data_IF_160170757793
#
_entry.id   IF_160170757793
#
_cell.length_a   1.000
_cell.length_b   1.000
_cell.length_c   1.000
_cell.angle_alpha   90.00
_cell.angle_beta   90.00
_cell.angle_gamma   90.00
#
_symmetry.space_group_name_H-M   'P 1'
#
loop_
_entity.id
_entity.type
_entity.pdbx_description
1 polymer ?
#
# COMPACT_ATOMS: atom_id res chain seq x y z
N UNK A 1 -3.39 21.33 -27.90
CA UNK A 1 -2.78 20.04 -27.91
C UNK A 1 -1.46 19.76 -27.15
N UNK A 2 -0.91 19.60 -26.42
CA UNK A 2 0.47 18.98 -26.00
C UNK A 2 1.69 17.98 -27.04
N UNK A 3 3.03 18.16 -27.12
CA UNK A 3 3.88 17.30 -27.86
C UNK A 3 3.53 15.79 -27.03
N UNK A 4 3.34 14.58 -27.58
CA UNK A 4 3.26 13.46 -27.10
C UNK A 4 5.10 13.55 -26.77
N UNK A 5 5.60 12.18 -26.24
CA UNK A 5 6.66 11.92 -25.54
C UNK A 5 7.71 11.89 -26.31
N UNK A 6 7.24 11.17 -27.62
CA UNK A 6 8.37 10.52 -28.65
C UNK A 6 8.36 12.15 -30.14
N UNK A 7 7.33 13.27 -29.67
CA UNK A 7 8.08 14.34 -30.68
C UNK A 7 8.82 15.12 -29.75
N UNK A 8 8.96 14.82 -28.43
CA UNK A 8 10.24 15.54 -27.39
C UNK A 8 11.76 15.04 -27.71
N UNK A 9 11.43 13.62 -28.03
CA UNK A 9 12.89 13.13 -28.22
C UNK A 9 12.97 13.32 -29.70
N UNK A 10 12.46 13.24 -30.22
CA UNK A 10 12.46 13.84 -32.43
C UNK A 10 13.06 15.44 -32.33
N UNK A 11 13.07 16.57 -31.23
CA UNK A 11 13.17 17.78 -30.85
C UNK A 11 14.58 17.77 -30.13
N UNK A 12 14.90 16.94 -29.67
CA UNK A 12 16.70 16.63 -28.97
C UNK A 12 17.47 16.01 -30.01
N UNK A 13 17.02 15.56 -31.09
CA UNK A 13 18.05 14.63 -31.74
C UNK A 13 18.67 15.90 -33.07
N UNK A 14 18.04 16.82 -32.80
CA UNK A 14 19.05 17.92 -33.61
C UNK A 14 18.98 18.03 -35.66
N UNK A 15 17.72 17.77 -36.04
CA UNK A 15 17.42 17.92 -36.94
C UNK A 15 16.22 18.95 -37.71
N UNK A 16 15.81 20.35 -37.50
CA UNK A 16 15.13 21.50 -37.66
C UNK A 16 16.12 22.63 -37.96
N UNK A 17 16.12 22.61 -38.80
CA UNK A 17 16.49 24.51 -39.21
C UNK A 17 15.04 25.35 -39.56
N UNK A 18 14.83 26.03 -38.00
CA UNK A 18 14.15 27.06 -37.82
C UNK A 18 13.88 26.94 -36.37
N UNK A 19 14.46 28.13 -35.88
CA UNK A 19 14.27 28.76 -34.41
C UNK A 19 13.03 29.07 -34.25
N UNK A 20 12.00 28.73 -33.95
CA UNK A 20 10.74 28.91 -33.30
C UNK A 20 10.94 28.72 -31.34
N UNK A 21 11.54 29.72 -30.77
CA UNK A 21 11.69 29.75 -29.31
C UNK A 21 9.95 29.19 -28.97
N UNK A 22 10.17 28.26 -28.65
CA UNK A 22 8.80 27.75 -28.07
C UNK A 22 8.86 27.53 -26.53
N UNK A 23 8.51 28.45 -25.59
CA UNK A 23 8.45 28.14 -24.30
C UNK A 23 7.92 27.33 -23.74
N UNK A 24 7.66 26.01 -24.26
CA UNK A 24 6.69 25.20 -23.31
C UNK A 24 7.02 25.47 -21.81
N UNK A 25 6.69 25.95 -21.41
CA UNK A 25 6.27 25.03 -19.43
C UNK A 25 6.05 23.85 -19.31
N UNK A 26 7.00 23.16 -19.37
CA UNK A 26 6.64 22.02 -18.85
C UNK A 26 6.99 21.91 -17.14
N UNK A 27 5.71 21.89 -16.46
CA UNK A 27 5.19 21.62 -15.18
C UNK A 27 5.29 20.78 -15.03
N UNK A 28 6.72 20.71 -14.08
CA UNK A 28 6.58 19.50 -13.73
C UNK A 28 5.67 19.21 -12.94
N UNK A 29 5.10 17.61 -12.33
CA UNK A 29 3.93 17.58 -11.82
C UNK A 29 4.46 17.69 -10.22
N UNK A 30 3.46 18.45 -8.96
CA UNK A 30 4.02 18.31 -7.61
C UNK A 30 2.88 17.07 -7.57
N UNK A 31 1.99 16.34 -8.06
CA UNK A 31 1.44 15.62 -7.32
C UNK A 31 2.17 14.27 -7.24
N UNK A 32 1.88 13.79 -6.07
CA UNK A 32 3.00 12.85 -5.13
C UNK A 32 1.73 11.91 -4.27
N UNK A 33 2.43 10.46 -4.90
CA UNK A 33 1.92 9.46 -3.70
C UNK A 33 3.02 8.94 -2.62
N UNK A 34 3.06 8.61 -1.76
CA UNK A 34 4.19 7.45 -0.55
C UNK A 34 3.57 7.30 0.35
N UNK A 35 4.16 6.33 1.11
CA UNK A 35 3.99 5.06 2.13
C UNK A 35 5.05 5.74 2.84
N UNK A 36 4.38 5.34 4.74
CA UNK A 36 5.48 5.05 6.07
C UNK A 36 6.20 3.97 5.65
N UNK A 37 5.46 3.09 4.79
CA UNK A 37 5.82 1.36 5.20
C UNK A 37 7.02 1.47 4.29
N UNK A 38 6.74 1.52 3.14
CA UNK A 38 8.09 1.60 1.96
C UNK A 38 8.09 2.77 1.01
N UNK A 39 9.80 3.07 0.68
CA UNK A 39 10.05 4.32 0.07
C UNK A 39 10.40 3.61 -1.56
N UNK A 40 10.15 4.39 -2.60
CA UNK A 40 10.19 4.47 -3.89
C UNK A 40 11.39 3.10 -4.62
N UNK A 41 10.69 2.22 -5.14
CA UNK A 41 11.98 1.47 -5.64
C UNK A 41 12.13 0.67 -4.46
N UNK A 42 11.97 0.62 -3.56
CA UNK A 42 12.43 -0.52 -2.45
C UNK A 42 11.33 -1.54 -1.78
N UNK A 43 11.73 -2.65 -1.23
CA UNK A 43 10.93 -3.88 -1.27
C UNK A 43 9.90 -3.94 -0.02
N UNK A 44 8.83 -4.10 -0.21
CA UNK A 44 8.07 -4.12 0.64
C UNK A 44 7.79 -4.43 1.54
N UNK A 45 7.35 -4.30 2.63
CA UNK A 45 7.56 -5.61 4.15
C UNK A 45 6.52 -6.86 3.71
N UNK A 46 6.62 -7.86 4.37
CA UNK A 46 6.11 -8.99 4.14
C UNK A 46 4.50 -9.35 4.49
N UNK A 47 3.96 -8.05 5.73
CA UNK A 47 2.79 -7.78 6.02
C UNK A 47 1.79 -7.62 5.06
N UNK A 48 2.52 -7.03 3.65
CA UNK A 48 1.41 -5.96 2.34
C UNK A 48 1.77 -7.57 1.58
N UNK A 49 1.92 -8.67 1.85
CA UNK A 49 1.83 -9.83 0.98
C UNK A 49 1.23 -11.20 1.44
N UNK A 50 0.79 -12.25 0.13
CA UNK A 50 -0.08 -13.23 0.33
C UNK A 50 0.98 -14.44 1.26
N UNK A 51 2.43 -13.79 1.55
CA UNK A 51 3.06 -14.85 2.46
C UNK A 51 2.83 -14.27 3.83
N UNK A 52 2.33 -13.01 3.85
CA UNK A 52 2.22 -12.30 5.63
C UNK A 52 0.57 -11.92 6.28
N UNK A 53 0.25 -10.74 6.33
CA UNK A 53 -1.03 -10.40 7.18
C UNK A 53 -1.68 -10.18 5.77
N UNK A 54 -1.50 -9.96 5.04
CA UNK A 54 -2.29 -9.64 3.43
C UNK A 54 -3.06 -8.77 3.41
N UNK A 55 -2.48 -7.59 4.31
CA UNK A 55 -3.22 -6.16 4.43
C UNK A 55 -2.41 -4.98 3.76
N UNK A 56 -3.69 -4.14 3.54
CA UNK A 56 -3.07 -2.80 2.60
C UNK A 56 -2.53 -1.94 2.91
N UNK A 57 -1.48 -1.21 2.71
CA UNK A 57 -0.39 -0.39 3.01
C UNK A 57 -1.19 0.71 3.26
N UNK A 58 -0.89 1.61 4.17
CA UNK A 58 -0.78 3.18 4.67
C UNK A 58 -0.76 4.03 3.37
N UNK A 59 -1.44 4.37 2.79
CA UNK A 59 -0.93 5.84 1.27
C UNK A 59 -1.20 7.41 1.80
N UNK A 60 -0.43 8.14 1.19
CA UNK A 60 -0.80 9.45 1.52
C UNK A 60 -0.03 10.35 0.07
N UNK A 61 -0.83 11.13 -0.44
CA UNK A 61 -0.57 12.22 -1.57
C UNK A 61 -0.84 13.49 -1.05
N UNK A 62 -0.36 14.54 -2.60
CA UNK A 62 -0.72 16.01 -1.87
C UNK A 62 0.22 16.48 -3.43
N UNK A 63 -0.40 17.72 -3.57
CA UNK A 63 -0.11 18.22 -5.20
C UNK A 63 -0.46 17.77 -5.86
N UNK A 64 -2.30 17.26 -6.09
CA UNK A 64 -2.84 17.35 -7.39
C UNK A 64 -3.02 18.56 -8.45
N UNK A 65 -3.38 18.20 -9.66
CA UNK A 65 -3.70 18.97 -10.29
C UNK A 65 -5.26 20.09 -10.03
N UNK A 66 -5.21 20.95 -10.53
CA UNK A 66 -6.31 21.95 -10.26
C UNK A 66 -7.69 21.29 -10.91
N UNK A 67 -8.66 21.10 -10.31
CA UNK A 67 -9.59 20.69 -10.85
C UNK A 67 -9.94 19.17 -10.96
N UNK A 68 -8.98 18.32 -9.98
CA UNK A 68 -9.26 17.60 -9.36
C UNK A 68 -10.59 17.33 -8.49
N UNK A 69 -11.67 16.33 -8.75
CA UNK A 69 -12.55 16.17 -7.90
C UNK A 69 -12.78 15.23 -7.48
N UNK A 70 -12.07 13.75 -8.02
CA UNK A 70 -11.87 12.41 -7.32
C UNK A 70 -10.01 11.91 -7.73
N UNK A 71 -10.07 10.57 -6.51
CA UNK A 71 -9.08 10.12 -7.04
C UNK A 71 -9.47 8.86 -7.23
N UNK A 72 -8.48 7.66 -8.14
CA UNK A 72 -8.57 6.01 -8.42
C UNK A 72 -6.97 5.80 -8.27
N UNK A 73 -7.07 4.62 -7.36
CA UNK A 73 -5.87 4.02 -7.52
C UNK A 73 -5.68 2.69 -7.75
N UNK A 74 -4.93 2.01 -8.12
CA UNK A 74 -4.88 0.84 -8.93
C UNK A 74 -3.24 0.07 -8.73
N UNK A 75 -3.45 -0.98 -8.29
CA UNK A 75 -2.22 -2.02 -8.26
C UNK A 75 -2.10 -2.93 -8.99
N UNK A 76 -1.55 -2.99 -10.34
CA UNK A 76 -1.60 -4.15 -11.46
C UNK A 76 -0.11 -4.78 -11.57
N UNK A 77 0.20 -5.96 -11.15
CA UNK A 77 1.59 -6.72 -11.69
C UNK A 77 1.55 -6.90 -12.97
N UNK A 78 2.62 -6.12 -13.80
CA UNK A 78 2.55 -6.79 -15.08
C UNK A 78 3.65 -8.26 -15.10
N UNK A 79 4.35 -8.10 -14.53
CA UNK A 79 5.39 -9.56 -14.13
C UNK A 79 4.97 -11.16 -13.62
N UNK A 80 3.47 -10.88 -13.06
CA UNK A 80 2.77 -11.75 -12.22
C UNK A 80 2.49 -12.92 -14.38
N UNK A 81 2.54 -12.70 -14.71
CA UNK A 81 2.13 -13.22 -16.26
C UNK A 81 3.44 -14.25 -17.06
N UNK A 82 3.75 -15.46 -17.06
CA UNK A 82 4.46 -16.08 -17.99
C UNK A 82 2.92 -16.90 -18.65
N UNK A 83 2.34 -16.54 -19.50
CA UNK A 83 1.34 -17.30 -19.98
C UNK A 83 1.54 -17.84 -21.38
N UNK A 84 1.88 -18.82 -21.70
CA UNK A 84 2.36 -19.74 -22.84
C UNK A 84 1.75 -19.46 -23.93
N UNK A 85 0.68 -18.60 -23.70
CA UNK A 85 -0.46 -18.72 -25.45
C UNK A 85 -0.14 -16.73 -25.52
N UNK A 86 0.53 -16.31 -25.21
CA UNK A 86 1.20 -14.91 -25.40
C UNK A 86 -0.33 -13.91 -24.98
N UNK A 87 -1.16 -14.47 -23.89
CA UNK A 87 -2.00 -13.28 -23.90
C UNK A 87 -1.66 -12.82 -22.16
N UNK A 88 -1.66 -11.22 -22.46
CA UNK A 88 -1.36 -10.42 -21.54
C UNK A 88 -2.99 -9.64 -20.81
N UNK A 89 -2.79 -9.89 -19.37
CA UNK A 89 -3.70 -9.04 -18.75
C UNK A 89 -3.00 -8.90 -17.47
N UNK A 90 -2.18 -7.73 -16.75
CA UNK A 90 -1.58 -7.63 -15.45
C UNK A 90 -2.68 -8.46 -14.25
N UNK A 91 -2.03 -8.86 -13.17
CA UNK A 91 -2.74 -9.16 -11.84
C UNK A 91 -2.92 -7.65 -11.24
N UNK A 92 -4.33 -7.59 -10.90
CA UNK A 92 -4.74 -6.92 -10.42
C UNK A 92 -4.81 -7.02 -9.15
N UNK A 93 -4.02 -6.53 -8.08
CA UNK A 93 -4.01 -6.58 -6.60
C UNK A 93 -4.85 -5.37 -5.97
N UNK A 94 -5.58 -4.06 -6.25
CA UNK A 94 -6.21 -3.42 -5.66
C UNK A 94 -6.72 -2.32 -7.05
N UNK A 95 -8.07 -2.00 -6.69
CA UNK A 95 -8.58 -1.09 -7.10
C UNK A 95 -9.78 -0.10 -6.42
N UNK A 96 -9.21 0.94 -6.20
CA UNK A 96 -9.87 2.08 -5.11
C UNK A 96 -10.41 3.14 -5.92
N UNK A 97 -11.62 3.72 -6.27
CA UNK A 97 -12.11 4.41 -6.84
C UNK A 97 -13.05 5.72 -6.09
N UNK A 98 -13.38 6.83 -6.79
CA UNK A 98 -14.26 7.64 -5.98
C UNK A 98 -13.63 8.61 -4.85
N UNK A 99 -12.63 8.30 -4.57
CA UNK A 99 -12.08 9.09 -3.13
C UNK A 99 -12.00 10.22 -3.45
N UNK A 100 -12.66 11.39 -2.47
CA UNK A 100 -12.91 12.75 -2.96
C UNK A 100 -11.95 13.46 -2.48
N UNK A 101 -11.74 14.59 -3.05
CA UNK A 101 -10.43 15.34 -3.39
C UNK A 101 -10.29 15.56 -1.97
N UNK A 102 -11.01 15.93 -0.95
CA UNK A 102 -10.71 15.89 0.61
C UNK A 102 -10.08 15.16 0.83
N UNK A 103 -9.93 14.05 0.56
CA UNK A 103 -9.12 12.57 1.08
C UNK A 103 -7.56 12.82 0.80
N UNK A 104 -6.83 12.67 1.59
CA UNK A 104 -5.19 12.77 1.65
C UNK A 104 -4.62 11.48 1.35
N UNK A 105 -5.14 10.33 1.54
CA UNK A 105 -4.48 9.20 2.20
C UNK A 105 -5.75 8.28 2.34
N UNK A 106 -4.93 6.77 2.19
CA UNK A 106 -6.44 5.48 2.64
C UNK A 106 -4.77 5.04 3.93
N UNK A 107 -5.76 4.80 4.62
CA UNK A 107 -5.51 3.87 5.68
C UNK A 107 -4.43 2.36 5.87
N UNK A 108 -4.03 1.67 6.97
CA UNK A 108 -3.74 0.32 6.35
C UNK A 108 -4.68 -0.37 6.77
N UNK A 109 -4.89 -1.61 6.09
CA UNK A 109 -5.99 -2.62 6.39
C UNK A 109 -7.58 -2.11 6.45
N UNK A 110 -7.53 -1.83 5.15
CA UNK A 110 -8.86 -1.46 4.68
C UNK A 110 -9.90 -2.27 4.44
N UNK A 111 -10.94 -3.02 4.93
CA UNK A 111 -11.99 -3.80 5.15
C UNK A 111 -12.38 -4.22 3.58
N UNK A 112 -12.71 -5.29 3.38
CA UNK A 112 -12.71 -5.79 1.54
C UNK A 112 -14.40 -5.43 1.44
N UNK A 113 -14.66 -4.43 1.65
CA UNK A 113 -16.49 -3.69 1.11
C UNK A 113 -16.26 -2.83 -0.25
N UNK A 114 -17.08 -2.81 -0.74
CA UNK A 114 -17.42 -2.81 -1.96
C UNK A 114 -17.86 -1.30 -2.51
N UNK A 115 -18.18 -0.25 -0.81
CA UNK A 115 -18.13 0.58 -0.30
C UNK A 115 -17.62 0.49 1.16
N UNK A 116 -16.93 1.79 0.91
CA UNK A 116 -16.03 2.22 2.29
C UNK A 116 -15.73 3.52 2.47
N UNK A 117 -15.91 4.06 3.66
CA UNK A 117 -15.94 5.59 3.91
C UNK A 117 -16.20 6.29 3.00
N UNK A 118 -16.83 6.67 2.00
CA UNK A 118 -17.23 7.36 1.19
C UNK A 118 -16.83 6.74 -0.35
N UNK A 119 -15.88 5.70 -0.11
CA UNK A 119 -15.41 5.63 -1.82
C UNK A 119 -15.82 3.95 -2.29
N UNK A 120 -15.26 3.61 -3.31
CA UNK A 120 -15.59 2.34 -3.40
C UNK A 120 -14.71 1.31 -4.02
N UNK A 121 -14.36 0.05 -3.69
CA UNK A 121 -13.61 -0.91 -4.16
C UNK A 121 -14.60 -1.70 -5.27
N UNK A 122 -13.65 -2.21 -5.91
CA UNK A 122 -13.99 -3.37 -6.13
C UNK A 122 -13.48 -4.87 -6.11
N UNK A 123 -13.43 -5.89 -7.30
CA UNK A 123 -13.02 -6.93 -7.71
C UNK A 123 -11.70 -7.11 -8.29
N UNK A 124 -10.67 -7.73 -7.65
CA UNK A 124 -9.66 -7.93 -8.25
C UNK A 124 -9.28 -9.07 -8.74
N UNK A 125 -7.53 -9.71 -9.31
CA UNK A 125 -7.59 -10.60 -9.65
C UNK A 125 -7.82 -11.96 -8.87
N UNK A 126 -8.13 -11.70 -7.43
CA UNK A 126 -8.02 -12.95 -7.32
C UNK A 126 -9.75 -13.43 -6.60
N UNK A 127 -10.62 -12.65 -7.00
CA UNK A 127 -11.79 -12.69 -6.94
C UNK A 127 -12.24 -13.11 -8.67
N UNK A 128 -11.64 -12.94 -9.40
CA UNK A 128 -12.36 -13.48 -10.58
C UNK A 128 -11.61 -14.64 -11.10
N UNK A 129 -10.38 -15.06 -10.27
CA UNK A 129 -9.63 -16.08 -10.69
C UNK A 129 -9.72 -17.29 -10.04
N UNK A 130 -10.92 -16.96 -8.70
CA UNK A 130 -11.18 -18.13 -8.05
C UNK A 130 -10.04 -18.52 -7.02
N UNK A 131 -9.25 -17.99 -7.10
CA UNK A 131 -7.85 -18.83 -6.40
C UNK A 131 -7.78 -18.93 -4.59
N UNK A 132 -7.70 -19.82 -4.01
CA UNK A 132 -7.78 -20.78 -2.92
C UNK A 132 -6.85 -19.68 -1.75
N UNK A 133 -6.64 -18.82 -1.78
CA UNK A 133 -6.41 -17.69 -0.90
C UNK A 133 -7.22 -15.86 -0.99
N UNK A 134 -8.35 -16.19 -1.93
CA UNK A 134 -8.79 -15.20 -2.12
C UNK A 134 -9.40 -14.67 -0.68
N UNK A 135 -9.46 -13.45 -0.49
CA UNK A 135 -10.56 -12.64 -0.45
C UNK A 135 -12.01 -12.79 -0.82
N UNK A 136 -12.85 -11.97 -0.51
CA UNK A 136 -14.01 -11.68 -1.77
C UNK A 136 -14.21 -11.65 -2.82
N UNK A 137 -12.72 -11.14 -3.48
CA UNK A 137 -12.44 -10.23 -4.47
C UNK A 137 -11.97 -9.07 -4.14
N UNK A 138 -12.92 -8.40 -3.09
CA UNK A 138 -13.21 -6.73 -3.29
C UNK A 138 -11.71 -6.14 -2.20
N UNK A 139 -11.42 -5.06 -2.98
CA UNK A 139 -10.11 -4.51 -2.13
C UNK A 139 -9.15 -5.08 -2.10
N UNK A 140 -8.15 -5.14 -1.01
CA UNK A 140 -7.02 -5.21 -1.64
C UNK A 140 -6.23 -6.67 -1.64
N UNK A 141 -5.31 -7.44 -2.21
CA UNK A 141 -4.82 -8.88 -2.62
C UNK A 141 -3.10 -8.63 -2.30
N UNK A 142 -2.39 -9.32 -1.63
CA UNK A 142 -1.08 -8.65 -1.36
C UNK A 142 -0.58 -9.33 -2.53
N UNK A 143 0.50 -8.60 -2.42
CA UNK A 143 1.96 -9.09 -3.34
C UNK A 143 2.32 -10.84 -3.72
N UNK A 144 2.28 -11.24 -4.58
CA UNK A 144 2.06 -12.96 -4.73
C UNK A 144 2.62 -13.37 -5.84
N UNK A 145 3.81 -13.32 -6.05
CA UNK A 145 4.52 -13.88 -6.95
C UNK A 145 4.33 -15.27 -6.78
N UNK A 146 4.10 -16.19 -8.29
CA UNK A 146 3.70 -17.73 -8.12
C UNK A 146 4.92 -18.64 -6.90
N UNK A 147 4.68 -19.92 -6.22
CA UNK A 147 5.52 -20.40 -5.72
C UNK A 147 6.78 -20.72 -6.99
N UNK A 148 7.51 -20.70 -6.16
CA UNK A 148 8.66 -21.04 -7.56
C UNK A 148 9.10 -19.88 -8.91
N UNK A 149 8.57 -18.88 -8.37
CA UNK A 149 8.87 -17.46 -9.35
C UNK A 149 9.72 -16.69 -8.28
N UNK A 150 11.14 -16.84 -8.53
CA UNK A 150 12.62 -16.02 -7.19
C UNK A 150 12.46 -14.86 -8.52
N UNK A 151 11.32 -14.19 -9.33
CA UNK A 151 11.76 -12.89 -10.35
C UNK A 151 11.46 -12.28 -8.96
N UNK A 152 12.14 -10.66 -9.02
CA UNK A 152 11.72 -9.87 -8.57
C UNK A 152 10.38 -8.73 -9.05
N UNK A 153 9.34 -8.81 -8.65
CA UNK A 153 7.71 -8.27 -9.07
C UNK A 153 7.65 -7.00 -8.59
N UNK A 154 7.74 -6.14 -9.45
CA UNK A 154 7.27 -4.30 -9.25
C UNK A 154 6.01 -4.28 -9.22
N UNK A 155 5.34 -3.63 -8.09
CA UNK A 155 3.91 -3.47 -8.04
C UNK A 155 4.09 -2.00 -8.22
N UNK A 156 3.49 -1.37 -9.07
CA UNK A 156 2.90 0.18 -9.17
C UNK A 156 1.81 0.41 -8.54
N UNK A 157 1.86 1.21 -7.47
CA UNK A 157 0.87 1.93 -6.99
C UNK A 157 0.80 2.97 -7.74
N UNK A 158 -0.36 3.11 -8.42
CA UNK A 158 -1.36 4.40 -9.40
C UNK A 158 -2.13 5.01 -8.91
N UNK A 159 -1.73 6.25 -8.35
CA UNK A 159 -3.06 7.37 -7.98
C UNK A 159 -3.30 8.02 -9.45
N UNK A 160 -4.25 7.81 -9.49
CA UNK A 160 -4.98 9.23 -10.61
C UNK A 160 -5.78 9.91 -10.07
N UNK A 161 -5.45 11.14 -10.37
CA UNK A 161 -6.21 12.48 -9.84
C UNK A 161 -7.06 12.68 -11.38
N UNK A 162 -8.60 12.38 -10.90
CA UNK A 162 -9.60 12.58 -11.98
C UNK A 162 -10.80 14.05 -11.70
N UNK A 163 -11.16 14.02 -13.22
CA UNK A 163 -11.43 15.28 -13.67
C UNK A 163 -13.12 15.24 -12.60
N UNK A 164 -13.59 13.99 -12.23
CA UNK A 164 -14.97 13.85 -12.12
C UNK A 164 -14.47 12.20 -11.66
N UNK A 165 -15.96 12.16 -10.83
CA UNK A 165 -16.52 11.07 -10.31
C UNK A 165 -16.71 9.72 -11.37
N UNK A 166 -16.56 8.31 -10.84
CA UNK A 166 -16.91 7.51 -12.35
C UNK A 166 -18.43 6.81 -11.46
N UNK A 167 -19.16 7.14 -12.62
CA UNK A 167 -20.48 6.56 -11.98
C UNK A 167 -20.48 4.94 -11.74
N UNK A 168 -21.03 4.72 -10.46
CA UNK A 168 -21.17 3.14 -10.04
C UNK A 168 -22.18 2.72 -10.49
N UNK A 169 -21.83 1.78 -11.09
CA UNK A 169 -23.09 0.59 -11.74
C UNK A 169 -22.51 -0.96 -11.33
N UNK A 170 -23.67 -1.64 -11.01
CA UNK A 170 -23.31 -3.51 -10.82
C UNK A 170 -22.71 -4.03 -12.04
N UNK A 171 -23.03 -3.67 -13.11
CA UNK A 171 -22.81 -4.40 -13.96
C UNK A 171 -21.46 -3.63 -14.91
N UNK A 172 -20.72 -2.85 -14.18
CA UNK A 172 -19.52 -2.47 -14.93
C UNK A 172 -18.75 -3.33 -14.75
N UNK A 173 -17.99 -3.57 -15.70
CA UNK A 173 -16.63 -4.63 -16.19
C UNK A 173 -15.78 -3.79 -15.93
N UNK A 174 -14.46 -4.83 -15.27
CA UNK A 174 -13.23 -4.02 -15.09
C UNK A 174 -12.78 -3.25 -15.92
N UNK A 175 -12.40 -3.76 -17.49
CA UNK A 175 -12.21 -2.84 -18.52
C UNK A 175 -12.85 -1.65 -18.73
N UNK A 176 -14.04 -1.62 -18.64
CA UNK A 176 -14.80 -0.33 -18.81
C UNK A 176 -14.56 0.65 -17.47
N UNK A 177 -14.72 0.29 -16.24
CA UNK A 177 -13.83 0.83 -15.24
C UNK A 177 -12.34 1.37 -15.49
N UNK A 178 -11.20 0.73 -15.57
CA UNK A 178 -10.24 1.29 -15.74
C UNK A 178 -10.48 2.01 -16.85
N UNK A 179 -10.99 1.82 -18.38
CA UNK A 179 -11.38 3.19 -19.35
C UNK A 179 -11.36 4.14 -19.14
N UNK A 180 -13.23 4.24 -18.31
CA UNK A 180 -13.30 5.63 -17.58
C UNK A 180 -12.78 6.49 -16.32
N UNK A 181 -11.32 5.51 -15.48
CA UNK A 181 -10.65 6.10 -14.76
C UNK A 181 -9.33 6.87 -15.77
N UNK A 182 -8.87 6.08 -16.73
CA UNK A 182 -7.60 6.56 -17.31
C UNK A 182 -8.55 7.37 -18.20
N UNK A 183 -9.44 7.56 -18.56
CA UNK A 183 -10.44 8.47 -19.87
C UNK A 183 -10.67 10.03 -18.37
N UNK A 184 -10.82 10.23 -17.40
CA UNK A 184 -11.22 10.95 -16.48
C UNK A 184 -9.64 11.56 -16.12
N UNK A 185 -8.09 10.97 -16.33
CA UNK A 185 -7.25 11.54 -15.53
C UNK A 185 -7.08 12.57 -16.08
N UNK A 186 -6.36 13.60 -15.25
CA UNK A 186 -5.99 15.03 -15.48
C UNK A 186 -4.76 14.36 -15.19
N UNK A 187 -3.83 14.03 -14.23
CA UNK A 187 -2.66 13.86 -13.48
C UNK A 187 -2.40 11.83 -13.22
N UNK A 188 -0.98 11.55 -13.16
CA UNK A 188 -0.99 10.31 -12.43
C UNK A 188 0.45 10.28 -11.13
N UNK A 189 0.22 10.22 -10.08
CA UNK A 189 1.25 9.62 -9.17
C UNK A 189 1.64 8.43 -9.06
N UNK A 190 2.67 7.68 -8.84
CA UNK A 190 3.26 6.22 -9.08
C UNK A 190 4.58 5.92 -7.64
N UNK A 191 3.83 5.23 -6.90
CA UNK A 191 4.96 4.75 -5.98
C UNK A 191 5.06 3.45 -6.31
N UNK A 192 6.17 2.84 -6.91
CA UNK A 192 6.79 1.83 -7.16
C UNK A 192 7.57 0.80 -5.88
N UNK A 193 7.08 -0.32 -5.33
CA UNK A 193 7.83 -1.21 -4.01
C UNK A 193 7.86 -2.53 -4.91
N UNK A 194 8.56 -3.68 -4.69
CA UNK A 194 8.91 -4.64 -4.98
C UNK A 194 8.39 -5.26 -3.99
N UNK A 195 8.16 -6.74 -4.27
CA UNK A 195 8.82 -7.99 -3.56
C UNK A 195 9.10 -9.12 -4.65
N UNK A 196 10.23 -9.69 -3.73
CA UNK A 196 10.44 -11.32 -4.46
C UNK A 196 10.42 -12.32 -3.29
N UNK A 197 10.30 -13.78 -3.43
CA UNK A 197 10.28 -14.96 -2.56
C UNK A 197 11.92 -14.98 -2.48
N UNK A 198 12.74 -14.58 -3.25
CA UNK A 198 14.30 -14.84 -3.01
C UNK A 198 15.13 -14.54 -1.84
N UNK A 199 15.54 -15.79 -1.26
CA UNK A 199 15.91 -15.63 -0.12
C UNK A 199 17.08 -14.77 -0.33
N UNK A 200 17.81 -15.07 -1.48
CA UNK A 200 18.78 -13.70 -1.37
C UNK A 200 18.73 -12.59 -1.36
N UNK A 201 17.81 -12.06 -2.12
CA UNK A 201 17.61 -10.86 -2.01
C UNK A 201 16.51 -9.71 -1.12
N UNK A 202 16.40 -10.97 -0.03
CA UNK A 202 15.86 -10.63 1.47
C UNK A 202 16.71 -9.01 1.66
N UNK A 203 15.83 -8.24 2.21
CA UNK A 203 17.26 -6.93 3.49
C UNK A 203 17.53 -7.85 4.43
N UNK A 204 19.05 -8.03 4.65
CA UNK A 204 19.58 -8.37 5.32
C UNK A 204 18.99 -8.20 6.78
N UNK A 205 18.39 -9.02 7.56
CA UNK A 205 18.31 -8.72 8.66
C UNK A 205 19.26 -8.64 9.45
N UNK A 206 19.78 -6.99 9.96
CA UNK A 206 20.60 -6.46 10.44
C UNK A 206 19.30 -6.65 12.06
N UNK A 207 19.47 -6.92 12.86
CA UNK A 207 18.57 -6.61 14.09
C UNK A 207 18.40 -6.00 14.44
N UNK A 208 17.58 -4.76 14.06
CA UNK A 208 17.04 -3.49 15.28
C UNK A 208 17.54 -3.56 16.46
N UNK A 209 18.81 -3.45 16.62
CA UNK A 209 19.35 -3.59 18.11
C UNK A 209 17.91 -2.26 18.55
N UNK A 210 17.10 -3.00 19.46
CA UNK A 210 16.08 -2.58 20.45
C UNK A 210 17.03 -1.60 21.34
N UNK A 211 16.69 0.20 20.83
CA UNK A 211 17.24 0.94 22.00
C UNK A 211 17.45 0.45 23.36
N UNK A 212 18.07 -0.55 23.91
CA UNK A 212 18.10 -0.84 25.36
C UNK A 212 18.31 0.97 26.25
N UNK A 213 16.86 1.00 27.13
CA UNK A 213 16.89 2.07 27.38
C UNK A 213 17.76 1.85 28.84
N UNK A 214 18.87 2.48 28.50
CA UNK A 214 19.54 2.32 29.76
C UNK A 214 19.09 3.99 30.32
N UNK A 215 18.24 3.46 31.63
CA UNK A 215 18.13 4.56 32.17
C UNK A 215 19.10 5.25 33.22
N UNK A 216 19.12 6.50 33.55
CA UNK A 216 20.59 6.60 34.11
C UNK A 216 20.56 6.08 35.55
N UNK A 217 21.89 5.57 35.86
CA UNK A 217 22.27 5.23 37.35
C UNK A 217 22.12 6.00 37.93
N UNK A 218 21.69 5.85 39.39
CA UNK A 218 21.00 6.40 40.55
C UNK A 218 22.67 6.30 41.39
N UNK A 219 23.53 7.47 41.43
CA UNK A 219 24.34 7.39 41.77
C UNK A 219 24.40 7.50 42.97
N UNK A 220 25.40 6.07 43.67
CA UNK A 220 24.97 5.76 45.25
C UNK A 220 25.63 6.76 45.86
N UNK A 221 24.82 7.29 47.16
CA UNK A 221 24.96 8.23 47.90
C UNK A 221 24.97 7.29 49.34
N UNK A 222 26.29 7.04 50.30
CA UNK A 222 26.26 7.19 51.57
C UNK A 222 25.84 8.18 52.63
N UNK A 223 25.11 7.63 52.96
CA UNK A 223 25.14 8.26 54.82
C UNK A 223 23.61 8.99 55.32
N UNK A 224 23.35 7.97 56.46
CA UNK A 224 21.98 8.45 56.93
C UNK A 224 21.55 7.17 57.84
N UNK A 225 21.58 7.46 59.11
CA UNK A 225 21.82 6.90 60.22
C UNK A 225 20.11 6.29 60.44
N UNK A 226 20.31 5.34 61.65
CA UNK A 226 18.98 4.42 61.91
C UNK A 226 17.65 4.79 62.51
N UNK A 227 16.94 4.23 63.64
CA UNK A 227 15.76 4.13 64.31
C UNK A 227 14.24 4.31 64.04
N UNK A 228 13.25 3.68 63.93
CA UNK A 228 13.14 2.03 64.46
C UNK A 228 11.75 1.67 64.62
N UNK A 229 11.64 0.82 64.80
CA UNK A 229 10.08 0.11 65.69
C UNK A 229 9.30 -0.24 65.16
N UNK A 230 8.60 -1.58 64.50
CA UNK A 230 7.34 -2.32 64.48
C UNK A 230 7.00 -3.63 63.64
N UNK A 231 7.80 -4.64 64.79
CA UNK A 231 7.50 -5.87 64.11
C UNK A 231 6.02 -6.11 64.53
N UNK A 232 5.15 -6.83 64.09
CA UNK A 232 3.83 -7.79 64.30
C UNK A 232 2.76 -7.94 62.88
N UNK A 233 2.30 -8.48 62.67
CA UNK A 233 1.73 -10.51 63.14
C UNK A 233 1.27 -11.17 62.15
N UNK A 234 1.42 -12.04 61.25
CA UNK A 234 0.14 -13.59 61.66
C UNK A 234 -0.70 -13.60 60.46
N UNK A 235 -1.68 -14.03 59.70
CA UNK A 235 -1.40 -15.83 59.52
C UNK A 235 -2.14 -15.63 58.03
N UNK A 236 -2.02 -16.81 57.66
CA UNK A 236 -2.74 -18.29 57.85
C UNK A 236 -4.01 -18.17 56.64
N UNK A 237 -3.84 -18.18 55.50
CA UNK A 237 -3.77 -20.11 55.18
C UNK A 237 -5.34 -20.49 54.65
N UNK A 238 -5.51 -20.85 53.53
CA UNK A 238 -6.72 -22.28 53.29
C UNK A 238 -7.68 -21.89 52.59
N UNK A 239 -8.06 -22.78 51.47
CA UNK A 239 -8.95 -23.79 50.77
C UNK A 239 -10.53 -23.55 49.88
N UNK A 240 -10.57 -24.50 49.12
CA UNK A 240 -11.71 -24.52 48.96
C UNK A 240 -12.87 -23.78 47.92
N UNK A 241 -13.32 -24.17 46.89
CA UNK A 241 -14.06 -25.68 46.70
C UNK A 241 -14.28 -25.69 45.50
N UNK A 242 -14.12 -27.00 44.64
CA UNK A 242 -15.35 -27.65 43.47
C UNK A 242 -16.59 -26.38 42.94
N UNK A 243 -17.21 -26.42 42.09
CA UNK A 243 -17.10 -27.60 41.14
C UNK A 243 -18.98 -27.06 40.83
N UNK A 244 -19.38 -27.28 39.29
CA UNK A 244 -20.63 -27.88 39.08
C UNK A 244 -21.16 -28.02 38.07
N UNK A 245 -21.45 -29.11 37.37
CA UNK A 245 -21.68 -29.71 36.44
C UNK A 245 -23.31 -29.86 35.82
N UNK A 246 -23.60 -29.74 35.09
CA UNK A 246 -25.13 -29.74 34.31
C UNK A 246 -25.08 -29.68 33.19
N UNK A 247 -25.54 -31.02 33.05
CA UNK A 247 -26.48 -30.85 31.33
C UNK A 247 -27.15 -30.76 30.91
N UNK A 248 -27.84 -30.14 29.87
CA UNK A 248 -29.15 -31.03 29.31
C UNK A 248 -29.07 -30.38 27.59
#
# INVERSE_FOLDING_TARGET
SGLTHNEVIAAMNGNILGAATLTGHYTRSDFTLTSPVFREGRNIPVNFTCDGDDISPTLSWSGWPAGTTSFALTVEDHEAVIQDDGSFFPWTHWIVYNMPVTMTGLGQDIPHEASYSGYQQTLNSWGINEFPHSSNGIGYGGMCPLPGDWRRHNYPFTLYALDRMIPVRDDMTYDELLTAIRGSKLDTAVLNGHYTRDPSLAPATTPAELPTAEGPALGARSGGSCVGVGASFVGMALLGFAGWFGSF
#
